data_IF_277613402643
#
_entry.id   IF_277613402643
#
_cell.length_a   1.000
_cell.length_b   1.000
_cell.length_c   1.000
_cell.angle_alpha   90.00
_cell.angle_beta   90.00
_cell.angle_gamma   90.00
#
_symmetry.space_group_name_H-M   'P 1'
#
loop_
_entity.id
_entity.type
_entity.pdbx_description
1 polymer ?
#
# COMPACT_ATOMS: atom_id res chain seq x y z
N UNK A 1 87.84 32.37 12.63
CA UNK A 1 86.99 32.73 11.86
C UNK A 1 85.86 31.98 11.42
N UNK A 2 84.97 31.77 11.74
CA UNK A 2 83.50 31.24 11.92
C UNK A 2 83.18 30.83 10.83
N UNK A 3 82.70 29.66 10.32
CA UNK A 3 82.12 28.82 9.21
C UNK A 3 80.64 28.52 9.17
N UNK A 4 79.62 29.05 9.10
CA UNK A 4 78.46 28.84 9.18
C UNK A 4 77.57 27.57 8.66
N UNK A 5 77.58 26.44 8.83
CA UNK A 5 76.58 25.55 8.96
C UNK A 5 75.36 25.54 8.27
N UNK A 6 75.03 26.07 7.63
CA UNK A 6 73.05 26.09 6.99
C UNK A 6 72.68 24.59 7.47
N UNK A 7 71.61 24.38 7.58
CA UNK A 7 70.75 22.47 7.91
C UNK A 7 70.21 22.88 7.20
N UNK A 8 69.85 22.54 6.34
CA UNK A 8 68.57 21.97 5.47
C UNK A 8 67.61 21.61 6.63
N UNK A 9 66.34 21.58 6.60
CA UNK A 9 65.37 20.36 7.66
C UNK A 9 64.44 20.21 5.79
N UNK A 10 64.34 19.04 5.69
CA UNK A 10 63.30 18.60 4.74
C UNK A 10 62.22 18.24 5.67
N UNK A 11 61.17 18.79 5.02
CA UNK A 11 59.95 18.48 5.63
C UNK A 11 58.87 17.30 4.84
N UNK A 12 59.02 16.00 5.14
CA UNK A 12 58.63 15.44 4.46
C UNK A 12 57.01 15.00 4.91
N UNK A 13 55.99 15.65 3.76
CA UNK A 13 54.59 15.40 3.98
C UNK A 13 54.06 14.11 3.61
N UNK A 14 53.91 13.27 4.67
CA UNK A 14 53.25 12.30 4.63
C UNK A 14 51.52 12.16 4.19
N UNK A 15 51.51 12.11 2.93
CA UNK A 15 49.66 11.73 2.54
C UNK A 15 49.46 10.12 3.23
N UNK A 16 48.40 10.61 3.96
CA UNK A 16 47.72 9.75 4.59
C UNK A 16 46.35 9.58 3.77
N UNK A 17 46.34 8.41 3.38
CA UNK A 17 45.22 7.37 1.96
C UNK A 17 44.65 7.49 3.81
N UNK A 18 43.00 7.28 3.57
CA UNK A 18 42.10 6.73 4.15
C UNK A 18 41.54 6.44 3.53
N UNK A 19 41.29 4.93 3.35
CA UNK A 19 40.82 4.03 2.50
C UNK A 19 39.11 4.84 3.05
N UNK A 20 38.42 4.72 1.82
CA UNK A 20 37.07 5.09 2.48
C UNK A 20 36.10 3.84 2.45
N UNK A 21 36.40 3.07 3.84
CA UNK A 21 35.35 1.92 3.70
C UNK A 21 33.56 2.18 3.03
N UNK A 22 34.29 1.80 2.02
CA UNK A 22 32.58 1.17 1.41
C UNK A 22 31.89 0.11 2.28
N UNK A 23 31.15 0.85 2.90
CA UNK A 23 30.30 0.06 3.93
C UNK A 23 29.36 -0.69 3.08
N UNK A 24 28.98 -1.89 2.70
CA UNK A 24 28.50 -2.75 1.97
C UNK A 24 27.12 -2.62 3.22
N UNK A 25 26.10 -2.04 2.69
CA UNK A 25 25.10 -2.15 3.54
C UNK A 25 24.17 -3.40 3.73
N UNK A 26 24.36 -3.99 5.13
CA UNK A 26 23.80 -5.11 5.68
C UNK A 26 22.45 -5.86 4.70
N UNK A 27 22.27 -6.58 4.60
CA UNK A 27 20.81 -7.12 3.74
C UNK A 27 19.94 -6.19 4.64
N UNK A 28 18.95 -5.79 4.49
CA UNK A 28 17.82 -5.23 5.42
C UNK A 28 17.25 -6.47 5.46
N UNK A 29 17.43 -6.78 6.78
CA UNK A 29 17.04 -8.33 7.53
C UNK A 29 15.13 -8.30 7.78
N UNK A 30 14.69 -7.25 7.38
CA UNK A 30 12.95 -7.24 7.92
C UNK A 30 12.23 -6.70 6.39
N UNK A 31 12.83 -7.13 5.12
CA UNK A 31 12.55 -6.22 3.91
C UNK A 31 10.91 -6.89 3.94
N UNK A 32 10.15 -5.95 3.57
CA UNK A 32 8.55 -6.20 3.36
C UNK A 32 8.06 -6.41 1.72
N UNK A 33 8.57 -8.07 1.74
CA UNK A 33 7.75 -8.30 0.14
C UNK A 33 6.69 -8.90 0.21
N UNK A 34 5.79 -7.65 0.03
CA UNK A 34 4.51 -7.55 0.38
C UNK A 34 3.36 -8.09 -0.71
N UNK A 35 1.90 -8.66 -0.28
CA UNK A 35 1.10 -8.66 -1.60
C UNK A 35 0.21 -8.13 -0.92
N UNK A 36 -0.71 -7.22 -1.64
CA UNK A 36 -2.51 -6.79 -1.41
C UNK A 36 -3.38 -8.01 -2.03
N UNK A 37 -3.95 -8.76 -1.12
CA UNK A 37 -4.87 -9.87 -1.09
C UNK A 37 -6.10 -9.71 -0.88
N UNK A 38 -6.75 -8.72 -0.91
CA UNK A 38 -7.86 -8.19 -0.38
C UNK A 38 -9.30 -8.44 -1.42
N UNK A 39 -9.00 -8.83 -2.41
CA UNK A 39 -9.99 -9.72 -3.78
C UNK A 39 -10.07 -10.79 -3.22
N UNK A 40 -8.77 -11.60 -2.74
CA UNK A 40 -8.84 -13.19 -2.59
C UNK A 40 -9.94 -13.74 -2.16
N UNK A 41 -10.68 -12.97 -1.28
CA UNK A 41 -11.85 -14.73 -0.46
C UNK A 41 -13.07 -14.00 -1.52
N UNK A 42 -12.99 -12.95 -2.30
CA UNK A 42 -14.14 -12.52 -3.36
C UNK A 42 -13.92 -13.45 -4.69
N UNK A 43 -12.81 -13.84 -4.89
CA UNK A 43 -12.23 -14.62 -6.41
C UNK A 43 -12.50 -16.17 -5.85
N UNK A 44 -12.67 -16.49 -4.53
CA UNK A 44 -12.41 -17.87 -4.25
C UNK A 44 -13.79 -18.02 -3.50
N UNK A 45 -14.70 -17.09 -3.01
CA UNK A 45 -16.52 -17.49 -3.04
C UNK A 45 -17.09 -17.08 -4.77
N UNK A 46 -16.43 -16.97 -5.81
CA UNK A 46 -16.93 -16.90 -6.76
C UNK A 46 -16.37 -17.84 -7.70
N UNK A 47 -15.37 -19.21 -6.96
CA UNK A 47 -14.62 -20.27 -7.84
C UNK A 47 -13.87 -19.92 -8.02
N UNK A 48 -12.84 -19.15 -8.20
CA UNK A 48 -11.64 -18.73 -8.48
C UNK A 48 -10.70 -19.85 -7.65
N UNK A 49 -9.78 -20.46 -8.58
CA UNK A 49 -9.23 -21.72 -8.09
C UNK A 49 -7.33 -21.07 -8.21
N UNK A 50 -6.60 -21.79 -7.41
CA UNK A 50 -4.99 -21.49 -7.49
C UNK A 50 -4.14 -22.85 -7.80
N UNK A 51 -2.98 -22.58 -8.37
CA UNK A 51 -2.24 -23.64 -8.25
C UNK A 51 -0.75 -23.13 -8.36
N UNK A 52 0.38 -23.80 -7.87
CA UNK A 52 1.29 -23.36 -8.01
C UNK A 52 2.49 -23.80 -9.33
N UNK A 53 3.84 -22.78 -10.09
CA UNK A 53 4.09 -22.68 -11.54
C UNK A 53 3.89 -24.32 -12.15
N UNK A 54 4.00 -25.74 -11.18
CA UNK A 54 3.97 -27.07 -11.61
C UNK A 54 2.58 -27.55 -12.03
N UNK A 55 1.79 -26.92 -11.49
CA UNK A 55 -0.01 -27.00 -11.97
C UNK A 55 -0.38 -28.05 -10.38
N UNK A 56 -0.01 -27.96 -9.53
CA UNK A 56 -0.52 -28.23 -8.27
C UNK A 56 -1.16 -27.43 -7.73
N UNK A 57 -2.51 -28.23 -7.07
CA UNK A 57 -3.72 -27.56 -6.77
C UNK A 57 -3.10 -26.73 -5.30
N UNK A 58 -2.87 -25.47 -4.66
CA UNK A 58 -3.03 -25.26 -3.42
C UNK A 58 -4.06 -23.86 -3.21
N UNK A 59 -3.51 -23.56 -1.83
CA UNK A 59 -3.77 -22.35 -1.58
C UNK A 59 -3.21 -20.72 -1.61
N UNK A 60 -3.88 -19.59 -2.24
CA UNK A 60 -3.02 -18.71 -2.77
C UNK A 60 -2.28 -18.05 -1.96
N UNK A 61 -2.46 -18.12 -0.84
CA UNK A 61 -1.23 -17.35 0.47
C UNK A 61 -0.09 -18.15 0.77
N UNK A 62 -0.45 -19.47 0.56
CA UNK A 62 0.71 -20.59 0.75
C UNK A 62 1.66 -20.06 -0.58
N UNK A 63 1.05 -20.12 -1.91
CA UNK A 63 1.40 -20.07 -2.73
C UNK A 63 2.32 -18.59 -3.12
N UNK A 64 2.14 -17.23 -2.55
CA UNK A 64 2.69 -16.66 -2.34
C UNK A 64 3.80 -16.54 -1.43
N UNK A 65 3.77 -17.29 -0.59
CA UNK A 65 4.49 -17.31 0.81
C UNK A 65 5.78 -17.90 -0.15
N UNK A 66 5.74 -19.53 -0.72
CA UNK A 66 6.59 -20.10 -1.16
C UNK A 66 7.46 -19.80 -2.22
N UNK A 67 6.29 -18.32 -2.71
CA UNK A 67 7.30 -17.71 -3.46
C UNK A 67 8.31 -16.63 -3.54
N UNK A 68 8.57 -16.48 -1.88
CA UNK A 68 9.35 -15.23 -1.33
C UNK A 68 8.05 -14.25 -0.50
N UNK A 69 6.71 -14.01 -0.64
CA UNK A 69 5.91 -13.12 0.31
C UNK A 69 6.10 -13.70 1.51
N UNK A 70 6.34 -12.65 2.57
CA UNK A 70 6.17 -12.42 3.60
C UNK A 70 5.37 -11.80 4.50
N UNK A 71 4.44 -11.25 3.74
CA UNK A 71 3.72 -9.89 4.31
C UNK A 71 2.50 -9.88 3.52
N UNK A 72 1.21 -9.91 3.90
CA UNK A 72 0.37 -9.55 3.46
C UNK A 72 -0.43 -7.94 3.57
N UNK A 73 -1.25 -7.20 2.84
CA UNK A 73 -1.99 -6.27 3.10
C UNK A 73 -2.86 -6.91 3.06
N UNK A 74 -4.12 -5.90 3.56
CA UNK A 74 -5.63 -6.44 3.79
C UNK A 74 -6.24 -5.07 4.23
N UNK A 75 -7.24 -4.62 2.81
CA UNK A 75 -7.90 -3.08 3.01
C UNK A 75 -9.08 -3.58 3.79
N UNK A 76 -9.44 -2.23 4.81
CA UNK A 76 -10.83 -2.63 5.56
C UNK A 76 -11.59 -1.53 5.40
N UNK A 77 -12.85 -1.65 4.97
CA UNK A 77 -14.01 -1.02 5.08
C UNK A 77 -15.41 -0.73 6.43
N UNK A 78 -15.63 0.14 6.13
CA UNK A 78 -16.47 0.28 7.60
C UNK A 78 -17.48 -0.62 7.32
N UNK A 79 -18.58 -0.43 6.85
CA UNK A 79 -19.77 -1.25 6.74
C UNK A 79 -19.89 -1.52 4.87
N UNK A 80 -19.59 -2.44 4.53
CA UNK A 80 -19.37 -2.60 2.48
C UNK A 80 -20.91 -2.94 1.87
N UNK A 81 -22.14 -2.48 2.24
CA UNK A 81 -23.21 -2.75 1.82
C UNK A 81 -23.52 -1.26 1.12
N UNK A 82 -24.60 -1.65 0.20
CA UNK A 82 -25.43 -0.02 -0.48
C UNK A 82 -25.84 0.75 0.68
N UNK A 83 -26.21 1.44 1.20
CA UNK A 83 -26.58 2.44 1.89
C UNK A 83 -28.46 2.71 1.64
N UNK A 84 -28.41 2.52 0.11
CA UNK A 84 -30.00 2.76 -0.82
C UNK A 84 -29.79 1.52 -1.45
N UNK A 85 -31.20 1.22 -1.99
CA UNK A 85 -31.88 1.05 -3.23
C UNK A 85 -31.02 1.56 -4.27
N UNK A 86 -30.30 0.97 -5.20
CA UNK A 86 -29.78 1.44 -6.97
C UNK A 86 -30.83 1.25 -7.53
N UNK A 87 -31.46 1.64 -8.33
CA UNK A 87 -32.79 2.33 -9.20
C UNK A 87 -31.96 2.44 -10.19
N UNK A 88 -32.36 1.49 -11.13
CA UNK A 88 -31.61 1.75 -12.88
C UNK A 88 -33.00 1.46 -13.58
N UNK A 89 -33.21 3.00 -14.85
CA UNK A 89 -34.15 2.37 -15.49
C UNK A 89 -35.56 2.35 -15.10
N UNK A 90 -35.52 3.36 -13.59
CA UNK A 90 -36.98 2.78 -12.84
C UNK A 90 -37.07 1.44 -12.17
N UNK A 91 -36.36 0.92 -12.06
CA UNK A 91 -36.01 -0.52 -11.62
C UNK A 91 -35.52 -0.77 -10.49
N UNK A 92 -35.19 -1.20 -9.53
CA UNK A 92 -34.31 -1.50 -8.34
C UNK A 92 -33.77 -2.68 -8.68
N UNK A 93 -32.32 -2.53 -9.01
CA UNK A 93 -31.37 -3.74 -9.46
C UNK A 93 -30.51 -4.07 -8.52
N UNK A 94 -29.90 -3.46 -7.51
CA UNK A 94 -29.44 -3.99 -6.23
C UNK A 94 -30.18 -2.92 -4.85
N UNK A 95 -30.41 -3.96 -3.98
CA UNK A 95 -31.02 -3.87 -2.36
C UNK A 95 -30.47 -2.92 -1.37
N UNK A 96 -30.77 -1.97 -0.62
CA UNK A 96 -30.23 -1.64 0.63
C UNK A 96 -29.89 -2.98 1.46
N UNK A 97 -28.35 -2.71 1.97
CA UNK A 97 -28.13 -3.87 2.40
C UNK A 97 -27.43 -4.75 1.67
N UNK A 98 -27.54 -5.14 0.28
CA UNK A 98 -26.83 -5.79 -1.04
C UNK A 98 -25.23 -5.37 -0.34
N UNK A 99 -24.09 -6.54 -0.73
CA UNK A 99 -22.80 -5.92 -0.87
C UNK A 99 -22.43 -5.32 -1.96
N UNK A 100 -21.34 -4.62 -1.64
CA UNK A 100 -20.70 -3.39 -2.73
C UNK A 100 -19.92 -4.08 -4.02
N UNK A 101 -19.41 -4.71 -3.88
CA UNK A 101 -18.40 -5.81 -4.13
C UNK A 101 -17.05 -5.05 -3.94
N UNK A 102 -16.09 -5.45 -4.98
CA UNK A 102 -14.95 -5.16 -4.73
C UNK A 102 -13.81 -5.79 -3.31
N UNK A 103 -14.35 -6.65 -3.00
CA UNK A 103 -14.21 -7.91 -2.48
C UNK A 103 -14.58 -7.50 -0.82
N UNK A 104 -15.44 -6.88 -0.67
CA UNK A 104 -16.56 -6.81 0.25
C UNK A 104 -16.11 -7.08 1.32
N UNK A 105 -14.55 -6.30 1.74
CA UNK A 105 -13.50 -5.67 2.57
C UNK A 105 -14.37 -5.05 4.38
N UNK A 106 -15.24 -5.92 4.70
CA UNK A 106 -15.56 -5.60 6.23
C UNK A 106 -14.87 -6.23 7.08
N UNK A 107 -15.23 -6.45 8.05
CA UNK A 107 -14.39 -6.66 9.11
C UNK A 107 -14.74 -8.51 9.20
N UNK A 108 -15.06 -8.98 9.10
CA UNK A 108 -15.35 -10.10 9.38
C UNK A 108 -14.47 -10.74 8.26
N UNK A 109 -14.69 -9.99 6.99
CA UNK A 109 -13.86 -10.54 5.84
C UNK A 109 -12.45 -10.64 6.30
N UNK A 110 -11.66 -9.29 6.63
CA UNK A 110 -10.54 -9.38 6.47
C UNK A 110 -10.24 -10.12 8.16
N UNK A 111 -10.66 -10.24 8.76
CA UNK A 111 -10.30 -11.28 10.09
C UNK A 111 -10.13 -12.62 9.57
N UNK A 112 -11.09 -13.10 8.75
CA UNK A 112 -11.05 -14.51 7.76
C UNK A 112 -9.46 -14.73 6.89
N UNK A 113 -9.53 -13.78 6.39
CA UNK A 113 -7.84 -13.27 5.58
C UNK A 113 -6.72 -13.47 6.35
N UNK A 114 -6.74 -12.32 7.28
CA UNK A 114 -5.90 -12.41 8.40
C UNK A 114 -5.07 -13.73 9.65
N UNK A 115 -6.23 -14.00 9.56
CA UNK A 115 -5.93 -15.58 10.50
C UNK A 115 -5.43 -16.56 9.68
N UNK A 116 -6.22 -16.63 8.31
CA UNK A 116 -5.63 -17.74 7.59
C UNK A 116 -3.73 -17.12 7.15
N UNK A 117 -3.63 -16.03 6.85
CA UNK A 117 -2.28 -15.18 6.68
C UNK A 117 -1.48 -15.47 7.81
N UNK A 118 -1.83 -15.29 9.08
CA UNK A 118 -0.84 -15.03 10.54
C UNK A 118 -0.73 -17.23 11.12
N UNK A 119 -1.85 -18.32 10.44
CA UNK A 119 -1.79 -19.19 10.89
C UNK A 119 -0.76 -19.63 9.41
N UNK A 120 -0.24 -19.14 8.47
CA UNK A 120 0.93 -19.51 7.72
C UNK A 120 2.38 -18.67 7.98
N UNK A 121 2.25 -17.70 8.78
CA UNK A 121 3.48 -17.28 9.79
C UNK A 121 4.01 -15.99 8.76
N UNK A 122 2.76 -15.23 7.84
CA UNK A 122 3.04 -14.08 6.92
C UNK A 122 2.34 -13.16 8.35
N UNK A 123 3.76 -12.04 8.14
CA UNK A 123 3.24 -10.61 8.28
C UNK A 123 1.43 -9.66 7.69
N UNK A 124 0.84 -8.64 8.24
CA UNK A 124 -0.58 -8.54 8.20
C UNK A 124 0.19 -6.80 8.36
N UNK A 125 -0.41 -6.21 6.95
CA UNK A 125 -0.21 -5.01 7.17
C UNK A 125 -1.79 -4.27 6.81
N UNK A 126 -2.97 -4.02 7.95
CA UNK A 126 -4.07 -3.86 7.92
C UNK A 126 -4.15 -2.03 7.16
N UNK A 127 -4.84 -2.33 6.36
CA UNK A 127 -4.82 -0.80 5.57
C UNK A 127 -6.84 -0.32 5.65
N UNK A 128 -6.95 0.42 6.34
CA UNK A 128 -8.06 1.20 6.89
C UNK A 128 -8.36 2.46 5.92
N UNK A 129 -9.75 1.99 5.08
CA UNK A 129 -10.34 2.88 4.18
C UNK A 129 -10.41 4.43 4.86
N UNK A 130 -11.84 3.79 5.81
CA UNK A 130 -12.45 4.88 6.85
C UNK A 130 -13.82 4.97 5.63
N UNK A 131 -13.94 4.32 4.66
CA UNK A 131 -14.99 4.14 3.92
C UNK A 131 -16.08 3.04 4.01
N UNK A 132 -17.50 3.21 3.13
CA UNK A 132 -18.00 1.56 2.95
C UNK A 132 -17.47 1.35 1.74
N UNK A 133 -16.77 1.81 0.58
CA UNK A 133 -16.27 1.52 -0.44
C UNK A 133 -14.55 1.75 -0.78
N UNK A 134 -14.35 2.10 -1.56
CA UNK A 134 -12.99 2.35 -2.41
C UNK A 134 -13.10 3.93 -1.90
N UNK A 135 -11.54 3.60 -1.22
CA UNK A 135 -11.00 5.34 -0.80
C UNK A 135 -9.78 5.48 -1.69
N UNK A 136 -9.58 6.34 -2.66
CA UNK A 136 -8.77 6.62 -3.29
C UNK A 136 -8.51 8.57 -3.58
N UNK A 137 -7.22 9.11 -4.32
CA UNK A 137 -7.12 10.53 -4.62
C UNK A 137 -8.43 10.95 -4.72
N UNK A 138 -8.83 10.61 -5.44
CA UNK A 138 -10.47 10.90 -5.85
C UNK A 138 -11.62 10.93 -5.16
N UNK A 139 -11.68 9.81 -4.64
CA UNK A 139 -13.07 9.77 -3.73
C UNK A 139 -12.36 9.19 -2.20
N UNK A 140 -13.33 10.32 -0.78
CA UNK A 140 -12.66 9.96 0.11
C UNK A 140 -13.94 9.87 1.10
N UNK A 141 -14.79 8.94 0.71
CA UNK A 141 -16.43 9.20 1.31
C UNK A 141 -16.53 8.95 2.28
N UNK A 142 -17.20 9.33 3.12
CA UNK A 142 -17.01 9.13 4.51
C UNK A 142 -18.36 7.71 4.76
N UNK A 143 -18.19 7.00 5.82
CA UNK A 143 -19.53 5.56 5.75
C UNK A 143 -20.55 6.42 6.17
N UNK A 144 -21.46 5.79 5.58
CA UNK A 144 -22.87 6.06 5.39
C UNK A 144 -23.16 6.37 6.78
N UNK A 145 -23.03 5.40 8.08
CA UNK A 145 -22.92 5.79 9.56
C UNK A 145 -22.44 6.73 10.12
N UNK A 146 -21.68 7.69 9.35
CA UNK A 146 -20.68 8.55 9.91
C UNK A 146 -21.30 9.98 8.62
N UNK A 147 -22.43 10.32 8.31
CA UNK A 147 -22.61 11.06 7.28
C UNK A 147 -22.84 12.28 7.98
N UNK A 148 -23.67 12.10 9.26
CA UNK A 148 -24.39 13.37 10.31
C UNK A 148 -23.25 13.65 11.57
N UNK A 149 -21.86 12.87 11.08
CA UNK A 149 -20.86 13.26 12.26
C UNK A 149 -20.09 13.98 12.04
N UNK A 150 -19.33 15.34 12.29
CA UNK A 150 -18.43 16.38 12.05
C UNK A 150 -17.82 16.63 13.34
N UNK A 151 -16.42 17.48 13.20
CA UNK A 151 -15.89 17.99 14.02
C UNK A 151 -15.39 16.92 15.43
N UNK A 152 -15.67 16.85 16.50
CA UNK A 152 -14.95 16.01 17.56
C UNK A 152 -16.08 14.94 17.98
N UNK A 153 -17.13 14.83 17.37
CA UNK A 153 -17.71 13.27 16.95
C UNK A 153 -17.49 12.60 15.99
N UNK A 154 -16.68 13.24 14.88
CA UNK A 154 -16.25 12.61 13.37
C UNK A 154 -15.21 11.63 14.19
N UNK A 155 -14.09 12.60 14.86
CA UNK A 155 -12.78 12.24 15.39
C UNK A 155 -13.25 11.05 16.73
N UNK A 156 -14.08 11.51 17.35
CA UNK A 156 -14.30 10.12 18.16
C UNK A 156 -14.99 8.43 17.32
N UNK A 157 -15.55 8.96 16.62
CA UNK A 157 -15.76 7.34 15.84
C UNK A 157 -14.40 7.27 14.83
N UNK A 158 -13.75 7.61 14.19
CA UNK A 158 -12.56 7.28 14.00
C UNK A 158 -11.84 6.52 15.05
N UNK A 159 -11.52 7.26 16.38
CA UNK A 159 -10.66 6.73 17.20
C UNK A 159 -11.25 5.45 17.50
N UNK A 160 -12.70 5.24 17.99
CA UNK A 160 -13.23 4.29 18.76
C UNK A 160 -13.22 3.06 17.77
N UNK A 161 -13.62 3.37 15.90
CA UNK A 161 -13.33 2.53 15.26
C UNK A 161 -12.05 1.68 15.31
N UNK A 162 -11.01 2.33 15.24
CA UNK A 162 -9.61 2.04 15.13
C UNK A 162 -9.33 1.00 16.11
N UNK A 163 -9.94 1.76 17.46
CA UNK A 163 -9.42 0.43 18.35
C UNK A 163 -10.24 -0.96 18.72
N UNK A 164 -11.70 -0.70 18.40
CA UNK A 164 -12.67 -1.70 18.69
C UNK A 164 -12.14 -2.74 17.12
N UNK A 165 -11.88 -2.35 16.18
CA UNK A 165 -11.10 -2.92 14.95
C UNK A 165 -9.84 -4.24 15.43
N UNK A 166 -9.08 -3.11 15.65
CA UNK A 166 -7.86 -3.83 16.34
C UNK A 166 -8.67 -4.88 17.93
N UNK A 167 -8.77 -4.40 18.25
CA UNK A 167 -9.60 -5.15 19.78
C UNK A 167 -9.88 -7.01 19.03
N UNK A 168 -10.73 -6.27 18.25
CA UNK A 168 -11.79 -7.63 17.41
C UNK A 168 -10.97 -8.82 16.63
N UNK A 169 -9.71 -8.09 16.28
CA UNK A 169 -8.60 -8.70 14.92
C UNK A 169 -8.01 -9.51 16.34
N UNK A 170 -7.22 -8.67 17.32
CA UNK A 170 -6.82 -9.33 18.42
C UNK A 170 -7.15 -10.20 19.02
N UNK A 171 -8.64 -10.58 19.88
CA UNK A 171 -9.48 -11.36 20.21
C UNK A 171 -9.11 -12.46 18.92
N UNK A 172 -9.28 -13.08 18.09
CA UNK A 172 -9.22 -13.92 17.28
C UNK A 172 -7.74 -14.42 16.82
N UNK A 173 -7.01 -13.87 17.13
CA UNK A 173 -5.18 -14.45 16.77
C UNK A 173 -4.97 -13.66 15.24
N UNK A 174 -5.58 -12.56 15.61
CA UNK A 174 -5.70 -12.17 13.93
C UNK A 174 -5.22 -10.54 13.64
N UNK A 175 -3.89 -10.28 14.91
CA UNK A 175 -3.97 -8.98 15.31
C UNK A 175 -2.60 -8.65 13.71
N UNK A 176 -2.50 -7.30 13.42
CA UNK A 176 -1.93 -6.57 12.49
C UNK A 176 -0.38 -6.41 13.22
N UNK A 177 0.50 -6.74 12.13
CA UNK A 177 2.08 -6.04 12.87
C UNK A 177 2.21 -4.46 11.65
N UNK A 178 1.45 -3.97 11.52
CA UNK A 178 1.40 -2.54 11.15
C UNK A 178 -0.09 -2.09 11.01
N UNK A 179 -0.33 -1.06 10.86
CA UNK A 179 -1.47 -0.41 10.31
C UNK A 179 -1.79 0.95 9.64
N UNK A 180 -2.28 0.69 8.57
CA UNK A 180 -2.55 2.50 7.60
C UNK A 180 -3.25 2.79 7.87
N UNK A 181 -3.12 3.88 8.18
CA UNK A 181 -4.56 5.21 8.29
C UNK A 181 -4.78 6.20 7.59
N UNK A 182 -6.11 5.27 6.92
CA UNK A 182 -6.54 6.21 5.55
C UNK A 182 -5.48 5.57 4.21
N UNK A 183 -6.17 5.60 3.25
CA UNK A 183 -5.80 5.05 1.80
C UNK A 183 -5.43 6.07 1.13
N UNK A 184 -4.17 6.52 0.71
CA UNK A 184 -3.73 7.30 -0.68
C UNK A 184 -4.48 8.71 -0.35
N UNK A 185 -4.12 9.26 0.80
CA UNK A 185 -4.85 10.49 1.57
C UNK A 185 -4.83 12.17 0.85
N UNK A 186 -4.33 11.86 0.15
CA UNK A 186 -3.32 13.07 -1.24
C UNK A 186 -4.21 14.44 -0.54
N UNK A 187 -5.57 14.21 -1.07
CA UNK A 187 -6.15 15.84 -0.51
C UNK A 187 -7.17 15.16 0.57
N UNK A 188 -7.07 14.33 1.49
CA UNK A 188 -7.19 14.29 2.92
C UNK A 188 -8.28 12.62 2.68
N UNK A 189 -9.14 12.89 3.84
CA UNK A 189 -9.80 11.57 4.33
C UNK A 189 -11.16 11.86 4.76
N UNK A 190 -12.21 11.54 4.74
CA UNK A 190 -13.47 11.53 5.19
C UNK A 190 -14.04 13.13 4.62
N UNK A 191 -14.04 13.33 3.56
CA UNK A 191 -14.77 14.11 2.87
C UNK A 191 -16.27 14.80 3.10
N UNK A 192 -16.76 15.74 3.33
CA UNK A 192 -15.85 16.95 3.12
C UNK A 192 -14.96 17.57 4.45
N UNK A 193 -15.16 16.82 5.78
CA UNK A 193 -14.58 17.19 6.88
C UNK A 193 -13.31 17.15 6.58
N UNK A 194 -12.53 16.04 6.73
CA UNK A 194 -10.65 16.06 6.53
C UNK A 194 -10.48 16.42 4.48
N UNK A 195 -11.15 16.96 4.36
CA UNK A 195 -10.98 17.56 2.35
C UNK A 195 -9.63 18.19 3.06
N UNK A 196 -8.67 17.97 1.98
CA UNK A 196 -7.66 19.34 1.99
C UNK A 196 -7.75 20.51 1.24
N UNK A 197 -8.02 20.09 -0.28
CA UNK A 197 -8.36 20.45 -1.46
C UNK A 197 -9.57 20.00 -1.94
N UNK A 198 -9.95 21.14 -2.86
CA UNK A 198 -11.21 21.34 -3.40
C UNK A 198 -10.53 21.62 -5.10
N UNK A 199 -11.41 21.50 -6.24
CA UNK A 199 -11.58 22.08 -7.24
C UNK A 199 -12.15 23.18 -7.12
N UNK A 200 -13.57 22.93 -6.67
CA UNK A 200 -14.45 24.08 -6.50
C UNK A 200 -14.33 24.84 -5.64
N UNK A 201 -13.94 26.24 -5.68
CA UNK A 201 -13.19 26.84 -5.04
C UNK A 201 -14.21 27.75 -3.52
N UNK A 202 -16.19 27.14 -4.03
CA UNK A 202 -17.08 27.24 -3.60
C UNK A 202 -17.34 26.29 -2.15
N UNK A 203 -16.59 24.87 -2.22
CA UNK A 203 -16.93 24.04 -1.84
C UNK A 203 -16.46 24.45 -0.44
N UNK A 204 -17.01 23.76 1.17
CA UNK A 204 -16.78 24.07 2.00
C UNK A 204 -15.82 22.39 2.54
N UNK A 205 -14.64 22.68 2.75
CA UNK A 205 -14.11 21.85 3.18
C UNK A 205 -13.31 22.16 4.87
N UNK A 206 -13.06 20.80 5.40
CA UNK A 206 -11.78 20.89 6.60
C UNK A 206 -10.70 21.79 6.29
N UNK A 207 -10.02 21.50 5.29
CA UNK A 207 -8.80 21.81 5.18
C UNK A 207 -7.37 20.97 5.95
N UNK A 208 -6.47 21.06 6.07
CA UNK A 208 -5.19 20.80 6.38
C UNK A 208 -5.53 20.15 8.05
N UNK A 209 -5.74 21.56 8.79
CA UNK A 209 -5.51 20.90 10.01
C UNK A 209 -6.57 20.02 10.56
N UNK A 210 -8.11 19.83 10.04
CA UNK A 210 -9.18 18.99 10.23
C UNK A 210 -8.85 17.44 9.93
N UNK A 211 -7.82 17.37 8.26
CA UNK A 211 -7.76 16.25 8.22
C UNK A 211 -6.15 15.79 8.78
N UNK A 212 -5.35 16.25 9.54
CA UNK A 212 -4.61 16.09 10.69
C UNK A 212 -5.11 15.54 11.98
N UNK A 213 -6.08 15.96 12.60
CA UNK A 213 -6.77 15.88 13.70
C UNK A 213 -7.69 14.42 13.21
N UNK A 214 -8.12 14.11 12.02
CA UNK A 214 -8.93 13.06 11.49
C UNK A 214 -7.75 11.74 11.67
N UNK A 215 -6.51 12.13 11.14
CA UNK A 215 -5.16 11.06 11.06
C UNK A 215 -4.83 10.95 12.96
N UNK A 216 -5.04 12.11 13.51
CA UNK A 216 -4.20 11.91 14.78
C UNK A 216 -5.65 10.98 15.66
N UNK A 217 -6.73 10.88 15.62
CA UNK A 217 -7.80 10.20 15.77
C UNK A 217 -7.91 8.95 15.24
N UNK A 218 -7.14 8.42 14.34
CA UNK A 218 -7.10 6.80 13.58
C UNK A 218 -5.72 6.40 14.59
N UNK A 219 -4.38 7.18 14.35
CA UNK A 219 -3.31 6.97 15.48
C UNK A 219 -3.66 7.04 17.02
N UNK A 220 -4.68 7.65 18.06
CA UNK A 220 -5.12 7.46 19.13
C UNK A 220 -5.91 6.50 19.30
N UNK A 221 -6.40 6.00 18.32
CA UNK A 221 -7.46 4.61 18.03
C UNK A 221 -6.09 3.36 18.42
N UNK A 222 -5.19 3.76 17.61
CA UNK A 222 -4.23 2.54 17.30
C UNK A 222 -3.46 2.62 18.66
N UNK A 223 -2.97 3.45 19.49
CA UNK A 223 -2.68 3.91 21.04
C UNK A 223 -3.13 3.33 21.84
N UNK A 224 -4.31 3.43 21.97
CA UNK A 224 -5.57 2.99 22.42
C UNK A 224 -5.02 0.98 23.00
N UNK A 225 -5.22 0.59 22.29
CA UNK A 225 -5.42 -0.94 21.50
C UNK A 225 -3.78 -0.98 22.33
N UNK A 226 -2.64 -0.48 22.31
CA UNK A 226 -1.14 -0.82 22.44
C UNK A 226 -1.55 -0.85 23.77
N UNK A 227 -2.12 0.27 24.47
CA UNK A 227 -2.04 0.33 26.21
C UNK A 227 -2.77 -0.61 26.68
N UNK A 228 -3.68 -1.38 25.91
CA UNK A 228 -4.59 -2.76 26.61
C UNK A 228 -3.31 -3.81 26.34
N UNK A 229 -2.69 -4.19 25.10
CA UNK A 229 -1.92 -5.01 24.62
C UNK A 229 -0.54 -4.95 25.19
N UNK A 230 0.10 -4.10 25.68
CA UNK A 230 1.30 -3.48 25.88
C UNK A 230 2.41 -4.35 24.65
N UNK A 231 1.61 -3.57 23.42
CA UNK A 231 2.75 -3.84 22.11
C UNK A 231 3.12 -2.49 21.83
N UNK A 232 3.69 -2.13 20.74
CA UNK A 232 3.58 -0.93 19.81
C UNK A 232 3.32 -1.04 18.47
N UNK A 233 2.12 -0.87 18.43
CA UNK A 233 1.99 -1.33 16.83
C UNK A 233 2.51 -0.12 15.64
N UNK A 234 3.37 -0.80 14.60
CA UNK A 234 3.91 0.90 13.82
C UNK A 234 2.55 1.28 13.10
N UNK A 235 2.70 2.58 12.81
CA UNK A 235 1.74 3.38 11.90
C UNK A 235 1.94 3.57 10.51
N UNK A 236 1.42 3.09 9.48
CA UNK A 236 1.74 4.42 8.44
C UNK A 236 0.85 5.17 8.22
N UNK A 237 0.77 6.17 7.41
CA UNK A 237 0.59 6.99 6.54
C UNK A 237 0.54 6.66 4.86
N UNK A 238 -0.35 7.08 4.15
CA UNK A 238 -0.38 6.48 2.73
C UNK A 238 -0.85 7.76 1.89
N UNK A 239 0.62 7.56 1.26
CA UNK A 239 0.54 8.68 -0.02
C UNK A 239 -0.09 8.05 -1.80
N UNK A 240 -1.02 8.37 -2.53
CA UNK A 240 -0.51 8.09 -4.01
C UNK A 240 0.61 8.77 -4.94
N UNK A 241 0.80 8.96 -5.85
CA UNK A 241 2.06 9.09 -6.52
C UNK A 241 3.16 9.36 -6.32
N UNK A 242 4.25 8.34 -5.45
CA UNK A 242 5.54 8.10 -5.28
C UNK A 242 6.28 9.09 -6.22
N UNK A 243 6.14 9.23 -6.74
CA UNK A 243 7.00 10.14 -8.42
C UNK A 243 6.40 11.84 -7.86
N UNK A 244 5.68 11.84 -7.10
CA UNK A 244 5.39 13.80 -6.79
C UNK A 244 6.01 14.02 -5.49
N UNK A 245 7.42 14.68 -5.66
CA UNK A 245 7.88 15.79 -4.70
C UNK A 245 7.38 16.68 -4.31
N UNK A 246 6.24 17.10 -4.89
CA UNK A 246 5.35 18.44 -4.13
C UNK A 246 4.50 17.86 -2.98
N UNK A 247 3.42 17.11 -3.69
CA UNK A 247 2.60 16.63 -2.84
C UNK A 247 3.46 15.51 -1.84
N UNK A 248 4.64 14.99 -1.84
CA UNK A 248 4.67 14.22 -0.61
C UNK A 248 5.84 15.58 0.66
N UNK A 249 5.96 16.14 0.06
CA UNK A 249 6.92 17.45 0.69
C UNK A 249 5.38 18.27 1.13
N UNK A 250 4.63 18.31 0.78
CA UNK A 250 3.24 19.40 1.14
C UNK A 250 2.90 18.54 2.60
N UNK A 251 2.56 17.28 2.13
CA UNK A 251 1.84 16.12 3.33
C UNK A 251 2.95 15.66 4.26
N UNK A 252 4.14 15.53 4.22
CA UNK A 252 5.40 15.21 5.22
C UNK A 252 5.57 16.50 6.36
N UNK A 253 5.79 17.21 5.40
CA UNK A 253 5.77 19.39 6.39
C UNK A 253 4.63 18.86 7.30
N UNK A 254 2.91 18.90 6.62
CA UNK A 254 1.76 18.78 7.41
C UNK A 254 1.65 17.67 8.44
N UNK A 255 2.57 16.71 8.44
CA UNK A 255 1.97 15.52 9.33
C UNK A 255 3.26 15.98 10.47
N UNK A 256 4.69 16.25 9.94
CA UNK A 256 5.48 16.89 10.51
C UNK A 256 4.98 18.40 11.70
N UNK A 257 4.60 19.33 11.37
CA UNK A 257 4.19 20.30 11.77
C UNK A 257 3.23 20.10 13.05
N UNK A 258 2.03 19.36 12.45
CA UNK A 258 1.34 19.05 13.55
C UNK A 258 1.74 17.49 14.30
N UNK A 259 2.89 17.09 14.34
CA UNK A 259 3.32 16.24 15.48
C UNK A 259 2.81 14.59 15.49
N UNK A 260 2.60 14.48 14.11
CA UNK A 260 1.62 12.90 14.25
C UNK A 260 2.56 11.79 14.49
N UNK A 261 2.36 11.15 15.37
CA UNK A 261 2.79 9.55 15.76
C UNK A 261 2.39 8.65 14.91
N UNK A 262 3.60 8.61 13.55
CA UNK A 262 3.53 7.54 12.69
C UNK A 262 4.83 7.35 12.45
N UNK A 263 5.07 5.51 11.87
CA UNK A 263 6.36 5.38 11.89
C UNK A 263 6.81 5.23 10.65
N UNK A 264 5.76 4.52 9.60
CA UNK A 264 6.55 4.71 8.25
C UNK A 264 5.63 5.46 7.19
N UNK A 265 6.52 5.77 6.01
CA UNK A 265 5.56 6.46 4.70
C UNK A 265 5.17 5.38 3.62
N UNK A 266 3.63 4.92 3.46
CA UNK A 266 3.45 4.40 2.11
C UNK A 266 3.32 5.17 1.12
N UNK A 267 3.70 4.45 0.07
CA UNK A 267 3.27 5.75 -1.25
C UNK A 267 2.86 4.27 -2.83
N UNK A 268 2.25 4.66 -3.42
CA UNK A 268 1.76 3.88 -4.48
C UNK A 268 2.77 4.42 -5.65
N UNK A 269 2.87 3.55 -6.32
CA UNK A 269 3.96 3.50 -7.73
C UNK A 269 3.31 2.52 -8.77
N UNK A 270 3.08 3.14 -9.65
CA UNK A 270 2.15 2.07 -10.57
C UNK A 270 3.31 3.09 -12.25
N UNK A 271 3.77 1.91 -13.08
CA UNK A 271 4.88 2.98 -13.70
C UNK A 271 3.48 3.07 -15.22
N UNK A 272 2.74 2.57 -14.91
CA UNK A 272 1.25 3.38 -16.47
C UNK A 272 0.88 4.77 -15.76
N UNK A 273 0.93 4.96 -14.76
CA UNK A 273 0.15 6.06 -13.98
C UNK A 273 1.32 7.25 -13.17
N UNK A 274 1.83 6.92 -12.32
CA UNK A 274 3.00 7.58 -11.84
C UNK A 274 4.35 8.27 -11.97
N UNK A 275 4.63 7.87 -13.27
CA UNK A 275 5.74 8.23 -13.96
C UNK A 275 7.14 7.43 -13.77
N UNK A 276 8.13 7.65 -14.14
CA UNK A 276 9.30 7.09 -14.45
C UNK A 276 9.85 6.35 -12.77
N UNK A 277 10.45 4.70 -12.69
CA UNK A 277 11.58 4.45 -11.96
C UNK A 277 12.62 5.30 -11.44
N UNK A 278 13.10 6.10 -12.40
CA UNK A 278 13.77 7.22 -12.28
C UNK A 278 13.68 8.24 -11.26
N UNK A 279 11.98 8.35 -11.03
CA UNK A 279 11.47 9.57 -10.49
C UNK A 279 11.54 8.71 -9.70
N UNK A 280 10.99 8.22 -9.09
CA UNK A 280 10.23 7.45 -8.09
C UNK A 280 11.42 7.09 -7.08
N UNK A 281 12.55 7.09 -7.52
CA UNK A 281 14.29 6.68 -6.87
C UNK A 281 14.67 8.15 -6.33
N UNK A 282 14.51 9.28 -6.96
CA UNK A 282 15.14 10.09 -7.01
C UNK A 282 13.86 10.85 -5.75
N UNK A 283 12.78 10.68 -5.77
CA UNK A 283 11.53 11.00 -4.82
C UNK A 283 12.27 10.46 -3.18
N UNK A 284 12.14 8.92 -3.63
CA UNK A 284 12.68 8.23 -2.07
C UNK A 284 14.19 8.55 -1.87
N UNK A 285 14.85 9.02 -2.22
CA UNK A 285 16.14 9.33 -1.87
C UNK A 285 15.80 10.62 -0.85
N UNK A 286 15.32 11.50 -2.05
CA UNK A 286 15.16 12.63 -1.37
C UNK A 286 14.28 12.95 0.17
N UNK A 287 12.98 11.68 0.28
CA UNK A 287 11.97 12.06 1.49
C UNK A 287 12.99 11.07 2.81
N UNK A 288 13.75 10.36 2.05
CA UNK A 288 14.61 9.42 3.27
C UNK A 288 15.60 10.45 4.04
N UNK A 289 16.59 11.30 2.90
CA UNK A 289 17.23 12.20 3.72
C UNK A 289 16.61 13.39 4.60
N UNK A 290 15.60 13.67 4.21
CA UNK A 290 14.48 14.95 4.75
C UNK A 290 13.84 14.42 5.88
N UNK A 291 13.09 13.33 5.79
CA UNK A 291 12.10 13.18 6.86
C UNK A 291 13.16 12.10 7.59
N UNK A 292 13.76 11.21 7.43
CA UNK A 292 14.43 10.00 7.82
C UNK A 292 13.49 9.08 8.36
N UNK A 293 12.25 8.95 7.35
CA UNK A 293 11.12 7.92 7.81
C UNK A 293 11.42 7.11 6.95
N UNK A 294 10.67 5.37 7.22
CA UNK A 294 10.99 4.24 6.36
C UNK A 294 9.87 4.42 5.30
N UNK A 295 10.46 3.86 4.26
CA UNK A 295 9.69 4.55 3.15
C UNK A 295 9.24 3.10 2.46
N UNK A 296 7.84 2.78 2.25
CA UNK A 296 7.37 2.15 1.70
C UNK A 296 6.86 1.79 0.69
N UNK A 297 6.82 1.53 -0.86
CA UNK A 297 5.65 1.48 -1.96
C UNK A 297 5.00 0.17 -1.82
N UNK A 298 3.92 0.85 -0.95
CA UNK A 298 2.49 0.02 -0.26
C UNK A 298 1.75 -0.65 -1.60
N UNK A 299 1.95 0.43 -3.17
CA UNK A 299 0.81 -0.45 -3.87
C UNK A 299 1.80 -0.19 -5.41
N UNK A 300 2.08 -1.40 -5.88
CA UNK A 300 2.23 -1.31 -7.09
C UNK A 300 1.97 -2.62 -7.72
N UNK A 301 1.64 -2.36 -9.38
CA UNK A 301 1.60 -4.08 -10.06
C UNK A 301 1.44 -4.03 -11.51
N UNK A 302 2.10 -4.30 -12.41
CA UNK A 302 2.51 -4.53 -13.55
C UNK A 302 1.89 -5.78 -14.47
N UNK A 303 1.22 -5.83 -15.84
CA UNK A 303 0.73 -6.62 -16.89
C UNK A 303 1.56 -7.78 -17.06
N UNK A 304 0.94 -8.59 -17.53
CA UNK A 304 1.76 -10.35 -17.80
C UNK A 304 1.37 -10.44 -19.40
N UNK A 305 0.15 -9.74 -19.44
CA UNK A 305 -0.02 -9.71 -20.86
C UNK A 305 -1.33 -8.72 -21.25
N UNK A 306 -1.30 -8.86 -22.57
CA UNK A 306 -2.48 -7.69 -23.06
C UNK A 306 -4.10 -8.26 -23.43
N UNK A 307 -3.98 -9.77 -23.23
CA UNK A 307 -5.10 -10.70 -23.82
C UNK A 307 -5.94 -10.44 -22.43
N UNK A 308 -6.87 -10.57 -23.04
CA UNK A 308 -8.30 -10.68 -22.06
C UNK A 308 -8.51 -12.06 -21.72
N UNK A 309 -8.84 -12.20 -20.12
CA UNK A 309 -9.19 -13.12 -19.16
C UNK A 309 -10.70 -13.80 -19.15
N UNK A 310 -11.16 -12.36 -19.73
CA UNK A 310 -13.05 -12.28 -19.44
C UNK A 310 -13.45 -11.40 -20.67
N UNK A 311 -14.88 -11.02 -20.29
CA UNK A 311 -15.41 -9.75 -21.26
C UNK A 311 -14.84 -8.63 -21.31
N UNK A 312 -14.37 -8.19 -20.11
CA UNK A 312 -14.21 -6.74 -19.68
C UNK A 312 -12.60 -6.23 -20.20
N UNK A 313 -12.54 -5.42 -20.55
CA UNK A 313 -11.13 -4.74 -21.19
C UNK A 313 -10.28 -4.52 -20.71
N UNK A 314 -8.77 -5.37 -20.59
CA UNK A 314 -8.07 -4.73 -19.30
C UNK A 314 -7.43 -3.09 -19.17
N UNK A 315 -7.54 -3.12 -18.16
CA UNK A 315 -6.58 -1.77 -17.96
C UNK A 315 -5.46 -1.34 -18.46
N UNK A 316 -4.90 -2.57 -18.27
CA UNK A 316 -3.41 -2.20 -18.89
C UNK A 316 -3.13 -2.44 -20.37
N UNK A 317 -3.01 -1.58 -21.32
CA UNK A 317 -3.23 -2.00 -22.95
C UNK A 317 -1.71 -1.93 -23.42
N UNK A 318 -1.79 -2.04 -24.70
CA UNK A 318 -0.63 -1.42 -25.68
C UNK A 318 0.19 0.04 -25.56
N UNK A 319 -0.37 0.83 -24.73
CA UNK A 319 -0.38 2.24 -24.77
C UNK A 319 0.42 2.37 -23.31
N UNK A 320 -0.48 1.99 -21.94
CA UNK A 320 -0.08 1.46 -21.03
C UNK A 320 1.61 1.06 -21.16
N UNK A 321 1.54 -0.14 -21.50
CA UNK A 321 2.64 -0.80 -21.17
C UNK A 321 3.84 0.22 -22.02
N UNK A 322 3.43 0.66 -23.24
CA UNK A 322 4.95 2.22 -24.35
C UNK A 322 5.07 2.84 -23.30
N UNK A 323 4.45 3.53 -22.36
CA UNK A 323 4.50 4.69 -21.82
C UNK A 323 4.97 4.35 -20.25
N UNK A 324 4.68 3.39 -19.84
CA UNK A 324 5.83 2.47 -18.45
C UNK A 324 6.99 2.10 -19.03
N UNK A 325 7.32 1.88 -20.63
CA UNK A 325 8.51 1.09 -21.11
C UNK A 325 9.32 -0.20 -20.45
N UNK A 326 7.95 -0.50 -20.28
CA UNK A 326 8.41 -2.62 -20.10
C UNK A 326 7.16 -3.24 -20.88
N UNK A 327 7.65 -4.42 -21.46
CA UNK A 327 6.90 -5.27 -22.50
C UNK A 327 5.79 -5.63 -21.41
N UNK A 328 4.31 -5.51 -21.78
CA UNK A 328 3.15 -6.75 -21.13
C UNK A 328 3.29 -8.08 -21.27
N UNK A 329 4.18 -8.87 -20.81
CA UNK A 329 4.53 -10.34 -20.87
C UNK A 329 4.87 -10.58 -19.39
N UNK A 330 5.12 -11.74 -19.08
CA UNK A 330 5.70 -12.61 -17.75
C UNK A 330 6.95 -11.96 -17.57
N UNK A 331 8.09 -12.04 -18.26
CA UNK A 331 9.49 -11.27 -18.48
C UNK A 331 9.45 -10.13 -17.72
N UNK A 332 8.48 -9.13 -18.27
CA UNK A 332 8.49 -7.42 -18.02
C UNK A 332 7.98 -7.40 -17.13
N UNK A 333 6.59 -8.12 -16.37
CA UNK A 333 6.17 -8.36 -15.00
C UNK A 333 7.03 -8.46 -13.70
N UNK A 334 8.12 -9.58 -14.18
CA UNK A 334 9.06 -9.85 -13.28
C UNK A 334 10.20 -8.86 -13.70
N UNK A 335 10.25 -8.21 -14.79
CA UNK A 335 11.12 -7.02 -15.07
C UNK A 335 10.49 -5.69 -13.63
N UNK A 336 10.06 -5.47 -13.69
CA UNK A 336 9.15 -4.35 -13.34
C UNK A 336 9.75 -4.57 -11.44
N UNK A 337 8.76 -6.16 -11.24
CA UNK A 337 8.81 -6.27 -9.53
C UNK A 337 10.02 -6.29 -9.30
N UNK A 338 11.16 -6.29 -9.98
CA UNK A 338 12.72 -6.64 -9.46
C UNK A 338 12.88 -5.58 -9.56
N UNK A 339 12.85 -4.27 -10.75
CA UNK A 339 13.18 -3.18 -10.57
C UNK A 339 12.69 -2.28 -9.33
N UNK A 340 11.75 -2.19 -9.16
CA UNK A 340 10.87 -1.54 -7.84
C UNK A 340 11.39 -1.80 -6.27
N UNK A 341 11.41 -3.02 -6.35
CA UNK A 341 12.05 -3.66 -5.25
C UNK A 341 13.82 -3.51 -4.83
N UNK A 342 14.37 -3.76 -6.24
CA UNK A 342 15.92 -3.06 -6.21
C UNK A 342 16.05 -1.15 -5.82
N UNK A 343 15.20 -0.72 -6.34
CA UNK A 343 14.88 0.92 -6.08
C UNK A 343 14.74 0.91 -4.70
N UNK A 344 13.52 0.79 -4.01
CA UNK A 344 13.29 0.31 -2.61
C UNK A 344 14.37 0.27 -1.65
N UNK A 345 15.44 -1.42 -1.95
CA UNK A 345 15.76 -1.73 -1.36
C UNK A 345 17.45 -0.50 -1.25
N UNK A 346 17.46 0.43 -2.39
CA UNK A 346 19.02 0.99 -2.07
C UNK A 346 18.41 2.44 -2.22
N UNK A 347 17.43 2.70 -0.93
CA UNK A 347 17.21 4.45 -0.28
C UNK A 347 18.60 4.34 0.90
N UNK A 348 18.82 5.45 0.94
CA UNK A 348 19.77 5.67 1.89
C UNK A 348 19.00 5.47 3.02
N UNK A 349 20.68 5.32 4.36
CA UNK A 349 20.38 4.44 5.65
C UNK A 349 19.73 3.21 5.55
N UNK A 350 19.25 2.68 4.84
CA UNK A 350 18.38 1.39 4.88
C UNK A 350 16.79 1.69 5.12
N UNK A 351 16.49 2.65 4.59
CA UNK A 351 15.19 3.53 5.03
C UNK A 351 14.17 3.46 3.85
N UNK A 352 14.52 2.28 3.47
CA UNK A 352 13.62 1.58 2.05
C UNK A 352 13.10 0.49 2.70
N UNK A 353 11.88 0.30 2.82
CA UNK A 353 11.91 -1.34 4.01
C UNK A 353 10.48 -1.71 3.15
N UNK A 354 10.05 -1.95 1.86
CA UNK A 354 9.49 -2.78 1.21
C UNK A 354 8.60 -2.35 0.13
N UNK A 355 7.76 -3.57 -0.49
CA UNK A 355 7.52 -2.94 -1.67
C UNK A 355 6.03 -4.05 -1.86
N UNK A 356 4.75 -3.80 -1.63
CA UNK A 356 3.80 -4.48 -1.99
C UNK A 356 3.06 -4.32 -3.26
N UNK A 357 2.59 -5.94 -3.64
CA UNK A 357 2.61 -5.88 -5.29
C UNK A 357 0.73 -6.16 -4.86
N UNK A 358 -0.32 -5.17 -5.18
CA UNK A 358 -1.48 -4.97 -5.51
C UNK A 358 -2.46 -5.83 -6.01
N UNK A 359 -3.08 -6.70 -5.84
CA UNK A 359 -3.68 -7.76 -5.96
C UNK A 359 -3.58 -8.83 -6.81
N UNK A 360 -2.49 -9.50 -6.14
CA UNK A 360 -1.75 -10.51 -7.37
C UNK A 360 -2.76 -12.08 -7.73
N UNK A 361 -3.61 -11.80 -6.75
CA UNK A 361 -4.49 -12.90 -6.88
C UNK A 361 -6.13 -12.67 -7.37
N UNK A 362 -6.02 -11.83 -8.16
CA UNK A 362 -6.94 -11.27 -8.18
C UNK A 362 -7.57 -11.66 -9.79
N UNK A 363 -7.72 -13.01 -10.30
CA UNK A 363 -7.95 -13.27 -11.49
C UNK A 363 -9.21 -13.46 -11.79
N UNK A 364 -9.91 -13.66 -13.12
CA UNK A 364 -11.25 -13.72 -13.71
C UNK A 364 -12.43 -14.99 -12.88
N UNK A 365 -13.27 -13.95 -12.32
CA UNK A 365 -14.02 -14.88 -11.46
C UNK A 365 -15.30 -14.29 -11.96
N UNK A 366 -16.42 -14.68 -12.06
CA UNK A 366 -17.83 -13.81 -12.59
C UNK A 366 -18.29 -13.72 -11.33
N UNK A 367 -18.47 -12.01 -11.27
CA UNK A 367 -19.06 -11.58 -9.74
C UNK A 367 -18.09 -11.05 -8.91
N UNK A 368 -16.85 -11.31 -8.98
CA UNK A 368 -15.49 -10.47 -8.19
C UNK A 368 -14.88 -9.39 -9.04
N UNK A 369 -15.64 -8.33 -9.44
CA UNK A 369 -15.59 -7.26 -9.88
C UNK A 369 -15.12 -6.39 -8.93
N UNK A 370 -14.73 -4.75 -9.48
CA UNK A 370 -14.80 -3.82 -9.06
C UNK A 370 -15.85 -3.13 -7.78
N UNK A 371 -17.16 -3.86 -8.11
CA UNK A 371 -18.15 -3.26 -7.87
C UNK A 371 -19.31 -4.47 -8.01
N UNK A 372 -20.29 -4.97 -7.06
CA UNK A 372 -21.39 -5.60 -7.33
C UNK A 372 -21.97 -5.53 -8.50
N UNK A 373 -21.81 -6.69 -9.83
CA UNK A 373 -22.33 -6.56 -11.20
C UNK A 373 -21.46 -5.57 -12.34
N UNK A 374 -20.10 -5.17 -12.14
CA UNK A 374 -18.93 -4.93 -12.96
C UNK A 374 -17.76 -6.09 -13.18
N UNK A 375 -16.72 -6.16 -13.80
CA UNK A 375 -16.32 -6.49 -14.36
C UNK A 375 -15.03 -6.48 -13.73
N UNK A 376 -13.79 -7.27 -14.04
CA UNK A 376 -12.54 -6.83 -13.33
C UNK A 376 -11.63 -6.72 -14.40
N UNK A 377 -11.20 -5.61 -14.80
CA UNK A 377 -10.18 -4.80 -15.57
C UNK A 377 -8.98 -5.11 -15.12
N UNK A 378 -8.34 -5.67 -13.89
CA UNK A 378 -7.16 -5.84 -13.20
C UNK A 378 -6.40 -6.63 -13.70
N UNK A 379 -7.35 -8.32 -14.03
CA UNK A 379 -6.43 -9.41 -14.44
C UNK A 379 -5.48 -9.85 -14.70
N UNK A 380 -5.73 -8.77 -15.98
CA UNK A 380 -3.60 -9.56 -16.38
C UNK A 380 -2.82 -8.81 -16.02
N UNK A 381 -3.17 -8.01 -14.43
CA UNK A 381 -1.97 -7.88 -13.68
C UNK A 381 -1.87 -8.39 -12.46
N UNK A 382 -2.77 -9.50 -12.52
CA UNK A 382 -2.23 -10.47 -11.16
C UNK A 382 -1.13 -11.44 -11.32
N UNK A 383 -0.39 -12.11 -10.17
CA UNK A 383 0.33 -13.07 -10.76
C UNK A 383 0.28 -14.45 -11.06
N UNK A 384 -1.02 -14.68 -11.20
CA UNK A 384 -1.16 -16.38 -11.63
C UNK A 384 -2.20 -15.85 -12.86
N UNK A 385 -2.32 -16.58 -13.77
CA UNK A 385 -3.25 -17.02 -15.42
C UNK A 385 -4.06 -16.53 -14.48
N UNK A 386 -5.01 -16.50 -16.17
CA UNK A 386 -6.60 -16.66 -15.66
C UNK A 386 -7.07 -17.91 -15.29
N UNK A 387 -6.36 -18.93 -15.36
CA UNK A 387 -6.51 -20.40 -14.91
C UNK A 387 -6.47 -20.30 -13.20
N UNK A 388 -5.76 -19.14 -12.95
CA UNK A 388 -5.47 -19.17 -11.35
C UNK A 388 -3.88 -20.27 -11.43
N UNK A 389 -3.35 -20.55 -12.20
CA UNK A 389 -1.49 -20.93 -12.41
C UNK A 389 -0.62 -20.13 -12.26
N UNK A 390 -0.10 -20.32 -11.11
CA UNK A 390 1.19 -19.05 -10.23
C UNK A 390 2.04 -18.71 -11.62
N UNK A 391 2.45 -17.34 -11.88
CA UNK A 391 3.38 -17.14 -13.13
C UNK A 391 4.51 -17.26 -12.19
N UNK A 392 5.44 -17.18 -13.82
CA UNK A 392 7.18 -17.30 -13.03
C UNK A 392 7.50 -15.84 -12.55
N UNK A 393 7.08 -15.03 -13.06
CA UNK A 393 7.26 -13.56 -12.50
C UNK A 393 7.11 -13.19 -10.63
N UNK A 394 6.17 -14.19 -10.51
CA UNK A 394 5.57 -14.08 -8.83
C UNK A 394 7.11 -14.40 -8.05
N UNK A 395 7.91 -14.95 -8.37
CA UNK A 395 9.19 -15.26 -7.65
C UNK A 395 10.23 -14.19 -8.22
N UNK A 396 9.85 -12.89 -8.45
CA UNK A 396 10.32 -11.67 -8.44
C UNK A 396 10.02 -10.99 -7.20
N UNK A 397 8.81 -11.25 -6.55
CA UNK A 397 8.44 -10.62 -5.47
C UNK A 397 8.69 -11.25 -4.21
N UNK A 398 10.18 -11.30 -3.65
CA UNK A 398 11.08 -11.61 -2.25
C UNK A 398 11.70 -10.48 -2.10
N UNK A 399 12.30 -10.81 -0.85
CA UNK A 399 12.86 -9.41 -0.04
C UNK A 399 14.27 -9.80 -0.76
N UNK A 400 15.04 -8.89 -1.35
CA UNK A 400 16.45 -8.74 -1.39
C UNK A 400 17.66 -9.24 -0.73
N UNK A 401 18.76 -10.05 -1.47
CA UNK A 401 19.58 -11.03 -0.83
C UNK A 401 20.31 -10.19 -0.40
#
# INVERSE_FOLDING_TARGET
MNAMRRTLVSCLAALLFHPAFVHADKPVDDFMAGADVSMLAEVERHGGKFSSADGKPGDALQILKDSGVNWVRLRLWHTPVFAADVVENGRVVLKKGAAVGGGNNGLATTMRLARRAKALGLKVLLDIHYSDFWADPQTQTKPAAWTDLHSDALRAAVREYTANTLDALDAVGASPDTVQIGNETNAGMLWPDGQTWSADKSARIGGDAAFAALLRAGIEGVRANDALTGRHLPVMLHLAGGTDPDLCHHMLDLFAAERLDYDLVGLSWYPIYHGTLVQLKSNLDELAQHYRKPLVVVETAYGWTLERGDSTAPLLDAQHAEKAGYPATVAGQAQVIRDVIATVAAVPGGLGRGVFYWEPAWIPAAGAGWRTGDGNNWENQALFDYSGRALPSMQALRAPH
#
